data_IF_123030685724
#
_entry.id   IF_123030685724
#
_cell.length_a   1.000
_cell.length_b   1.000
_cell.length_c   1.000
_cell.angle_alpha   90.00
_cell.angle_beta   90.00
_cell.angle_gamma   90.00
#
_symmetry.space_group_name_H-M   'P 1'
#
loop_
_entity.id
_entity.type
_entity.pdbx_description
1 polymer ?
#
# COMPACT_ATOMS: atom_id res chain seq x y z
N UNK A 1 2.85 -2.23 -3.79
CA UNK A 1 2.57 -2.52 -2.68
C UNK A 1 0.50 -2.28 -2.28
N UNK A 2 0.58 -3.51 -0.90
CA UNK A 2 -0.85 -3.75 -1.24
C UNK A 2 -1.15 -3.37 -0.09
N UNK A 3 -2.47 -2.63 0.04
CA UNK A 3 -3.11 -2.29 1.93
C UNK A 3 -4.20 -3.66 1.78
N UNK A 4 -3.93 -3.80 3.19
CA UNK A 4 -4.04 -5.14 3.65
C UNK A 4 -5.73 -5.80 3.74
N UNK A 5 -6.07 -4.64 4.58
CA UNK A 5 -7.64 -4.34 5.15
C UNK A 5 -8.40 -4.37 3.34
N UNK A 6 -8.19 -3.34 2.69
CA UNK A 6 -8.86 -2.57 1.39
C UNK A 6 -8.52 -3.85 0.05
N UNK A 7 -7.15 -3.96 0.22
CA UNK A 7 -6.69 -5.25 -1.02
C UNK A 7 -6.45 -3.87 -2.11
N UNK A 8 -6.26 -2.79 -1.33
CA UNK A 8 -5.91 -1.52 -2.53
C UNK A 8 -4.23 -1.48 -2.69
N UNK A 9 -4.29 -1.39 -4.52
CA UNK A 9 -3.05 -2.07 -4.75
C UNK A 9 -2.28 -0.78 -5.84
N UNK A 10 -1.15 -0.32 -4.83
CA UNK A 10 -0.14 0.67 -6.20
C UNK A 10 0.50 -0.44 -6.13
N UNK A 11 1.24 -0.24 -7.38
CA UNK A 11 2.22 -0.54 -8.65
C UNK A 11 2.92 0.37 -9.22
N UNK A 12 4.76 0.04 -8.53
CA UNK A 12 5.67 1.18 -8.48
C UNK A 12 6.96 0.16 -9.68
N UNK A 13 7.24 1.69 -10.34
CA UNK A 13 8.24 0.45 -11.26
C UNK A 13 9.89 0.98 -10.41
N UNK A 14 10.65 -0.05 -10.41
CA UNK A 14 11.96 -0.10 -9.99
C UNK A 14 12.76 -1.59 -10.59
N UNK A 15 13.12 -0.82 -12.37
CA UNK A 15 13.72 -1.52 -13.06
C UNK A 15 15.07 -2.07 -12.74
N UNK A 16 15.74 -1.38 -11.69
CA UNK A 16 17.30 -1.21 -10.90
C UNK A 16 17.16 -1.81 -10.27
N UNK A 17 15.93 -1.96 -9.25
CA UNK A 17 16.29 -2.83 -8.30
C UNK A 17 16.92 -2.01 -7.11
N UNK A 18 17.17 -1.00 -7.40
CA UNK A 18 17.91 0.57 -6.55
C UNK A 18 17.04 0.68 -5.06
N UNK A 19 17.74 1.14 -4.13
CA UNK A 19 16.91 1.01 -2.72
C UNK A 19 16.40 2.58 -2.56
N UNK A 20 17.37 3.49 -3.06
CA UNK A 20 17.05 4.78 -3.21
C UNK A 20 16.30 5.27 -3.98
N UNK A 21 15.60 5.06 -5.05
CA UNK A 21 14.06 5.14 -6.00
C UNK A 21 13.69 4.59 -4.85
N UNK A 22 13.32 3.59 -4.93
CA UNK A 22 12.05 2.75 -4.28
C UNK A 22 11.52 3.65 -3.47
N UNK A 23 12.48 3.58 -2.40
CA UNK A 23 11.79 4.15 -1.14
C UNK A 23 11.25 5.71 -1.14
N UNK A 24 11.88 6.38 -2.35
CA UNK A 24 11.31 8.08 -2.80
C UNK A 24 10.32 7.60 -3.05
N UNK A 25 9.75 6.39 -4.02
CA UNK A 25 8.59 6.09 -5.02
C UNK A 25 7.05 5.55 -3.90
N UNK A 26 8.03 5.07 -3.10
CA UNK A 26 7.12 4.55 -1.50
C UNK A 26 6.79 5.87 -0.97
N UNK A 27 7.45 6.54 -0.41
CA UNK A 27 7.42 8.10 0.83
C UNK A 27 6.88 8.88 -0.21
N UNK A 28 6.54 8.99 -1.53
CA UNK A 28 6.22 9.61 -2.02
C UNK A 28 4.31 9.67 -2.63
N UNK A 29 3.96 7.72 -2.72
CA UNK A 29 2.88 7.27 -2.33
C UNK A 29 1.91 7.51 -1.09
N UNK A 30 2.87 7.23 0.18
CA UNK A 30 2.32 7.59 1.31
C UNK A 30 2.34 8.77 1.98
N UNK A 31 3.05 9.96 1.42
CA UNK A 31 2.73 11.34 1.94
C UNK A 31 1.65 11.83 2.08
N UNK A 32 0.93 11.74 0.85
CA UNK A 32 -0.86 12.28 1.04
C UNK A 32 -1.75 11.52 2.03
N UNK A 33 -1.56 10.22 2.12
CA UNK A 33 -2.28 9.63 3.24
C UNK A 33 -1.76 10.21 4.74
N UNK A 34 -3.30 9.81 5.39
CA UNK A 34 -3.20 10.49 6.70
C UNK A 34 -2.59 9.48 7.72
N UNK A 35 -1.86 9.52 9.01
CA UNK A 35 -0.87 8.73 9.51
C UNK A 35 -2.10 8.00 10.00
N UNK A 36 -2.95 7.40 9.84
CA UNK A 36 -3.71 6.25 10.28
C UNK A 36 -4.53 5.33 9.15
N UNK A 37 -3.89 5.97 8.13
CA UNK A 37 -3.64 5.08 6.55
C UNK A 37 -2.25 4.55 6.40
N UNK A 38 -1.14 5.05 7.39
CA UNK A 38 0.17 4.80 6.39
C UNK A 38 0.97 4.22 7.96
N UNK A 39 0.39 3.35 8.56
CA UNK A 39 0.85 2.96 9.84
C UNK A 39 2.14 1.86 9.71
N UNK A 40 2.01 1.10 8.92
CA UNK A 40 3.05 0.31 8.86
C UNK A 40 2.99 -0.07 7.10
N UNK A 41 4.40 -0.79 7.05
CA UNK A 41 4.68 -1.38 5.93
C UNK A 41 5.44 -2.46 6.39
N UNK A 42 5.17 -3.82 5.25
CA UNK A 42 5.91 -5.09 5.62
C UNK A 42 6.50 -5.02 4.39
N UNK A 43 7.88 -5.51 4.04
CA UNK A 43 8.68 -6.07 3.09
C UNK A 43 8.88 -7.65 3.38
N UNK A 44 9.25 -8.10 2.09
CA UNK A 44 9.99 -9.14 1.75
C UNK A 44 11.67 -8.50 2.69
N UNK A 45 12.41 -9.42 2.14
CA UNK A 45 13.95 -9.32 2.49
C UNK A 45 14.79 -8.96 1.30
N UNK A 46 13.96 -8.33 0.49
CA UNK A 46 14.84 -8.08 -0.53
C UNK A 46 15.74 -6.97 -0.04
N UNK A 47 16.58 -7.02 -1.19
CA UNK A 47 18.23 -5.88 -1.08
C UNK A 47 17.48 -4.59 -1.40
N UNK A 48 16.72 -4.63 -2.46
CA UNK A 48 15.86 -2.88 -2.35
C UNK A 48 15.27 -2.40 -1.17
N UNK A 49 15.09 -2.64 -0.18
CA UNK A 49 14.75 -2.64 0.48
C UNK A 49 15.65 -1.77 1.82
N UNK A 50 16.93 -2.34 1.54
CA UNK A 50 17.53 -1.71 2.40
C UNK A 50 17.74 -0.61 3.15
N UNK A 51 17.44 0.61 2.77
CA UNK A 51 17.20 1.99 3.13
C UNK A 51 15.92 2.03 3.69
N UNK A 52 15.03 1.45 4.42
CA UNK A 52 13.82 1.58 5.37
C UNK A 52 14.38 2.31 6.44
N UNK A 53 15.00 2.65 7.13
CA UNK A 53 15.17 3.43 8.35
C UNK A 53 14.73 5.12 7.65
N UNK A 54 15.18 4.86 6.59
CA UNK A 54 15.05 6.83 5.83
C UNK A 54 13.36 6.95 5.88
N UNK A 55 12.92 5.84 5.48
CA UNK A 55 11.36 5.67 5.40
C UNK A 55 10.87 6.54 7.02
N UNK A 56 11.21 5.13 7.53
CA UNK A 56 10.73 5.29 8.80
C UNK A 56 10.86 6.65 10.07
N UNK A 57 12.10 7.54 9.51
CA UNK A 57 12.34 8.88 9.68
C UNK A 57 11.37 9.53 9.13
N UNK A 58 11.27 10.01 7.99
CA UNK A 58 10.63 10.88 7.13
C UNK A 58 8.91 10.71 7.14
N UNK A 59 8.78 9.57 7.38
CA UNK A 59 6.56 9.16 7.57
C UNK A 59 6.38 8.60 8.92
N UNK A 60 7.19 8.44 9.86
CA UNK A 60 6.73 7.90 11.13
C UNK A 60 6.28 6.51 10.90
N UNK A 61 6.43 5.97 9.86
CA UNK A 61 5.65 4.61 9.18
C UNK A 61 6.39 3.07 9.99
N UNK A 62 5.94 3.05 11.20
CA UNK A 62 6.74 1.14 11.29
C UNK A 62 7.00 0.48 10.49
N UNK A 63 7.94 -0.29 9.85
CA UNK A 63 8.34 -1.14 9.35
C UNK A 63 8.81 -2.88 9.97
N UNK A 64 8.45 -3.40 9.08
CA UNK A 64 8.48 -4.83 9.83
C UNK A 64 9.02 -5.69 8.77
N UNK A 65 9.69 -7.04 8.34
CA UNK A 65 10.31 -8.14 7.51
C UNK A 65 9.08 -9.38 7.78
N UNK A 66 9.08 -9.50 6.78
CA UNK A 66 8.30 -11.00 6.79
C UNK A 66 9.28 -11.89 6.88
N UNK A 67 9.22 -13.10 8.05
CA UNK A 67 10.16 -14.13 8.31
C UNK A 67 10.20 -15.07 7.10
N UNK A 68 11.95 -15.60 7.29
CA UNK A 68 11.71 -16.57 5.71
C UNK A 68 11.10 -17.55 5.70
N UNK A 69 10.34 -18.23 6.80
CA UNK A 69 9.68 -19.21 6.59
C UNK A 69 8.02 -19.08 6.21
N UNK A 70 7.84 -18.23 6.39
CA UNK A 70 6.63 -17.92 7.05
C UNK A 70 5.73 -17.12 5.48
N UNK A 71 5.15 -18.23 4.47
CA UNK A 71 4.32 -18.05 3.02
C UNK A 71 3.28 -17.30 3.46
N UNK A 72 2.16 -17.39 4.85
CA UNK A 72 1.41 -16.66 4.82
C UNK A 72 1.08 -15.50 4.89
N UNK A 73 2.16 -14.75 5.44
CA UNK A 73 2.49 -12.84 5.79
C UNK A 73 2.63 -12.28 4.41
N UNK A 74 2.80 -13.12 3.10
CA UNK A 74 2.87 -12.34 2.01
C UNK A 74 1.88 -13.10 1.09
N UNK A 75 0.69 -13.70 1.80
CA UNK A 75 -0.53 -14.02 0.80
C UNK A 75 -1.65 -13.13 0.21
N UNK A 76 -1.34 -12.06 0.94
CA UNK A 76 -2.60 -10.76 -0.06
C UNK A 76 -1.14 -10.52 -1.08
N UNK A 77 0.14 -10.07 -1.63
CA UNK A 77 0.84 -9.85 -2.32
C UNK A 77 0.92 -10.50 -3.18
N UNK A 78 1.00 -11.36 -3.05
CA UNK A 78 0.77 -13.37 -4.14
C UNK A 78 -0.47 -13.10 -4.80
N UNK A 79 -1.54 -13.16 -3.79
CA UNK A 79 -2.70 -12.72 -4.54
C UNK A 79 -2.96 -12.06 -6.04
N UNK A 80 -2.35 -10.68 -5.32
CA UNK A 80 -2.20 -9.69 -6.20
C UNK A 80 -1.48 -9.72 -7.52
N UNK A 81 -0.37 -10.65 -7.01
CA UNK A 81 0.91 -10.39 -8.35
C UNK A 81 0.02 -11.61 -9.45
N UNK A 82 -0.82 -12.59 -8.96
CA UNK A 82 -1.62 -13.42 -9.82
C UNK A 82 -2.36 -12.88 -10.55
N UNK A 83 -3.12 -11.69 -9.72
CA UNK A 83 -3.94 -11.44 -10.41
C UNK A 83 -3.25 -10.05 -11.19
N UNK A 84 -2.49 -9.30 -11.55
CA UNK A 84 -1.33 -8.97 -12.13
C UNK A 84 -1.23 -9.57 -13.40
N UNK A 85 -0.53 -10.86 -13.35
CA UNK A 85 -0.05 -11.67 -14.62
C UNK A 85 -0.78 -11.74 -15.72
N UNK A 86 -2.59 -11.77 -14.56
CA UNK A 86 -3.64 -12.17 -16.00
C UNK A 86 -3.71 -11.13 -16.65
N UNK A 87 -3.43 -9.89 -16.25
CA UNK A 87 -4.00 -8.55 -16.77
C UNK A 87 -2.53 -8.11 -17.74
N UNK A 88 -1.55 -8.44 -17.17
CA UNK A 88 -0.62 -8.70 -18.27
C UNK A 88 -0.19 -9.72 -19.25
N UNK A 89 -0.51 -9.57 -20.48
CA UNK A 89 -0.44 -10.70 -21.47
C UNK A 89 0.54 -10.91 -21.24
N UNK A 90 0.94 -12.59 -21.34
CA UNK A 90 2.49 -13.44 -21.13
C UNK A 90 3.27 -13.20 -22.12
N UNK A 91 3.06 -12.50 -23.29
CA UNK A 91 4.15 -11.70 -24.64
C UNK A 91 4.02 -10.40 -24.09
N UNK A 92 3.78 -9.77 -23.02
CA UNK A 92 4.54 -8.16 -22.87
C UNK A 92 5.71 -8.40 -22.30
N UNK A 93 6.21 -7.80 -22.59
CA UNK A 93 8.08 -7.25 -21.78
C UNK A 93 7.50 -6.91 -20.27
N UNK A 94 7.54 -6.98 -19.53
CA UNK A 94 7.56 -6.25 -17.83
C UNK A 94 8.06 -4.81 -18.17
N UNK A 95 9.10 -4.42 -18.96
CA UNK A 95 10.32 -3.20 -19.13
C UNK A 95 9.19 -1.94 -19.98
N UNK A 96 8.34 -2.70 -21.06
CA UNK A 96 7.96 -1.63 -21.98
C UNK A 96 6.80 -1.37 -21.41
N UNK A 97 6.45 -1.66 -20.37
CA UNK A 97 4.94 -0.67 -19.23
C UNK A 97 5.33 0.71 -18.70
N UNK A 98 4.71 1.43 -19.39
CA UNK A 98 4.88 2.96 -18.91
C UNK A 98 4.10 2.87 -17.53
N UNK A 99 4.29 4.52 -16.74
CA UNK A 99 3.35 4.49 -15.81
C UNK A 99 2.31 5.00 -15.87
N UNK A 100 2.36 5.50 -16.58
CA UNK A 100 0.52 5.36 -17.01
C UNK A 100 0.16 3.73 -17.31
N UNK A 101 0.35 3.17 -18.27
CA UNK A 101 -0.05 1.94 -18.29
C UNK A 101 -0.33 0.67 -16.38
N UNK A 102 0.90 1.47 -15.48
CA UNK A 102 0.87 1.14 -14.40
C UNK A 102 -0.53 1.53 -13.60
N UNK A 103 -0.66 2.88 -13.94
CA UNK A 103 -1.88 3.55 -13.07
C UNK A 103 -3.07 2.36 -13.79
N UNK A 104 -3.12 2.75 -14.47
CA UNK A 104 -4.56 2.04 -15.78
C UNK A 104 -4.91 0.57 -15.02
N UNK A 105 -3.97 0.12 -14.50
CA UNK A 105 -3.68 -1.28 -14.18
C UNK A 105 -3.83 -1.40 -12.62
N UNK A 106 -3.49 -0.61 -12.40
CA UNK A 106 -4.07 -0.25 -10.23
C UNK A 106 -5.85 -0.03 -10.45
N UNK A 107 -6.11 1.28 -11.08
CA UNK A 107 -7.04 1.49 -11.30
C UNK A 107 -8.03 0.79 -11.65
N UNK A 108 -7.96 -0.60 -12.60
CA UNK A 108 -8.67 -1.56 -13.37
C UNK A 108 -8.61 -2.56 -11.88
N UNK A 109 -7.96 -2.65 -11.37
CA UNK A 109 -7.56 -4.18 -10.28
C UNK A 109 -8.59 -3.38 -8.54
N UNK A 110 -8.05 -1.67 -8.72
CA UNK A 110 -8.79 -1.16 -7.82
C UNK A 110 -10.48 -1.06 -7.44
N UNK A 111 -10.93 -1.00 -9.09
CA UNK A 111 -12.31 -1.04 -9.58
C UNK A 111 -12.99 -2.37 -9.64
N UNK A 112 -12.43 -3.29 -9.16
CA UNK A 112 -13.11 -4.67 -9.30
C UNK A 112 -12.83 -4.98 -8.33
N UNK A 113 -14.55 -5.68 -7.98
CA UNK A 113 -15.55 -5.88 -6.78
C UNK A 113 -14.72 -7.33 -6.24
N UNK A 114 -14.34 -7.45 -5.05
CA UNK A 114 -13.81 -8.77 -4.43
C UNK A 114 -14.74 -9.46 -3.33
N UNK A 115 -14.94 -10.36 -3.63
CA UNK A 115 -15.44 -11.59 -2.56
C UNK A 115 -15.27 -11.28 -1.28
N UNK A 116 -14.16 -11.31 -0.83
CA UNK A 116 -13.56 -11.08 0.78
C UNK A 116 -13.81 -9.31 1.24
N UNK A 117 -14.16 -8.57 0.15
CA UNK A 117 -14.94 -7.57 0.96
C UNK A 117 -16.25 -7.48 0.54
N UNK A 118 -16.95 -8.24 0.56
CA UNK A 118 -17.79 -8.06 0.79
C UNK A 118 -18.73 -7.30 -1.34
N UNK A 119 -18.60 -8.16 -1.82
CA UNK A 119 -18.00 -7.71 -3.15
C UNK A 119 -18.16 -6.09 -3.13
N UNK A 120 -17.55 -5.38 -2.49
CA UNK A 120 -17.03 -4.05 -2.29
C UNK A 120 -16.00 -4.19 -3.75
N UNK A 121 -15.24 -2.85 -4.04
CA UNK A 121 -13.87 -2.37 -4.59
C UNK A 121 -13.08 -2.08 -3.53
N UNK A 122 -12.11 -2.55 -3.79
CA UNK A 122 -10.29 -2.10 -3.29
C UNK A 122 -10.66 -0.29 -2.78
N UNK A 123 -10.93 0.23 -3.87
CA UNK A 123 -11.19 1.61 -3.69
C UNK A 123 -12.30 2.15 -3.07
N UNK A 124 -13.01 1.45 -2.85
CA UNK A 124 -14.73 1.99 -1.73
C UNK A 124 -14.40 1.57 -0.65
N UNK A 125 -13.23 0.49 -0.16
CA UNK A 125 -13.53 0.14 0.71
C UNK A 125 -12.13 0.72 1.28
N UNK A 126 -11.14 1.28 0.80
CA UNK A 126 -9.81 2.02 1.33
C UNK A 126 -10.50 3.57 1.57
N UNK A 127 -11.21 4.06 0.70
CA UNK A 127 -11.65 5.48 0.70
C UNK A 127 -12.78 5.58 2.47
N UNK A 128 -13.59 4.39 2.22
CA UNK A 128 -14.43 4.07 3.72
C UNK A 128 -13.05 4.23 4.99
N UNK A 129 -12.26 3.84 4.93
CA UNK A 129 -11.49 3.67 6.17
C UNK A 129 -10.77 4.94 6.19
N UNK A 130 -10.17 5.63 5.08
CA UNK A 130 -9.34 7.52 5.30
C UNK A 130 -10.81 7.88 5.75
N UNK A 131 -11.71 8.14 5.49
CA UNK A 131 -12.83 8.81 5.75
C UNK A 131 -13.59 8.48 7.51
N UNK A 132 -13.64 7.43 7.71
CA UNK A 132 -13.70 6.71 9.17
C UNK A 132 -12.84 7.15 9.99
N UNK A 133 -11.48 6.91 9.54
CA UNK A 133 -10.88 7.67 10.60
C UNK A 133 -10.62 9.02 11.17
N UNK A 134 -10.61 9.70 9.52
CA UNK A 134 -10.70 11.35 10.04
C UNK A 134 -11.90 11.61 10.72
N UNK A 135 -12.91 10.91 10.65
CA UNK A 135 -14.24 11.29 11.66
C UNK A 135 -13.79 10.93 13.06
N UNK A 136 -13.11 9.50 13.15
CA UNK A 136 -12.88 9.65 14.97
C UNK A 136 -11.92 10.44 15.35
N UNK A 137 -10.57 10.60 14.56
CA UNK A 137 -9.83 11.76 14.82
C UNK A 137 -10.24 13.48 15.43
N UNK A 138 -11.33 13.67 14.44
CA UNK A 138 -11.94 15.22 14.38
C UNK A 138 -12.69 14.76 15.68
N UNK A 139 -13.38 13.73 16.08
CA UNK A 139 -13.90 13.76 17.34
C UNK A 139 -13.02 13.57 18.95
N UNK A 140 -11.97 13.01 18.70
CA UNK A 140 -11.18 12.82 19.75
C UNK A 140 -10.56 14.23 19.93
N UNK A 141 -10.64 15.03 19.08
CA UNK A 141 -9.46 16.19 19.04
C UNK A 141 -10.52 17.50 19.50
N UNK A 142 -12.06 16.97 19.37
CA UNK A 142 -13.33 18.14 19.85
C UNK A 142 -14.01 17.52 21.61
N UNK A 143 -13.56 16.81 22.50
CA UNK A 143 -13.01 16.70 23.72
C UNK A 143 -13.07 17.75 23.84
N UNK A 144 -13.98 18.33 24.94
CA UNK A 144 -13.07 19.89 25.47
C UNK A 144 -12.47 19.32 26.86
N UNK A 145 -11.22 19.81 27.05
CA UNK A 145 -10.29 19.64 28.16
C UNK A 145 -10.99 19.97 29.59
N UNK A 146 -11.47 18.87 30.17
CA UNK A 146 -12.19 18.88 31.23
C UNK A 146 -11.14 19.69 32.61
N UNK A 147 -11.36 21.12 32.32
CA UNK A 147 -10.61 21.66 33.38
C UNK A 147 -11.05 21.13 35.10
N UNK A 148 -10.50 20.29 35.28
CA UNK A 148 -10.04 20.15 36.38
C UNK A 148 -9.42 21.00 37.14
N UNK A 149 -10.21 22.08 37.35
CA UNK A 149 -9.84 23.31 38.51
C UNK A 149 -9.72 22.34 39.93
#
# INVERSE_FOLDING_TARGET
MVERLSRFVVVLRNPEKRTKPIMAQIAEALRPLPLSARRSVTFDRGSEFVDWPHLQAELGVRTWFCDPQTPWQKGSIENTNKRLRRWTCRETNPETFTQDDLRKLCAGLNATPRKCLGYRTPAEVFRASIIGDGYRTAKLSRRPKSHLG
#
